data_IF_219139041679
#
_entry.id   IF_219139041679
#
_cell.length_a   1.000
_cell.length_b   1.000
_cell.length_c   1.000
_cell.angle_alpha   90.00
_cell.angle_beta   90.00
_cell.angle_gamma   90.00
#
_symmetry.space_group_name_H-M   'P 1'
#
loop_
_entity.id
_entity.type
_entity.pdbx_description
1 polymer ?
#
# COMPACT_ATOMS: atom_id res chain seq x y z
N UNK A 1 62.53 0.30 3.59
CA UNK A 1 61.28 -0.58 3.28
C UNK A 1 60.09 -0.24 3.40
N UNK A 2 59.61 0.63 2.22
CA UNK A 2 58.63 0.27 1.28
C UNK A 2 57.38 -0.71 1.97
N UNK A 3 56.03 -0.53 2.02
CA UNK A 3 55.06 -0.59 1.28
C UNK A 3 53.31 0.18 2.44
N UNK A 4 53.12 1.02 1.89
CA UNK A 4 51.70 1.40 1.09
C UNK A 4 50.59 1.37 1.89
N UNK A 5 49.81 2.60 1.86
CA UNK A 5 48.12 2.82 2.34
C UNK A 5 47.39 2.11 1.92
N UNK A 6 45.80 1.64 2.52
CA UNK A 6 44.88 2.95 2.54
C UNK A 6 43.75 2.90 3.42
N UNK A 7 43.02 3.68 3.22
CA UNK A 7 42.15 4.52 4.40
C UNK A 7 41.12 3.22 4.70
N UNK A 8 40.18 3.15 5.83
CA UNK A 8 39.01 3.19 6.21
C UNK A 8 38.19 3.98 6.74
N UNK A 9 37.35 4.43 6.65
CA UNK A 9 36.29 4.98 7.75
C UNK A 9 34.96 4.12 8.11
N UNK A 10 34.97 2.95 8.42
CA UNK A 10 34.17 2.42 9.32
C UNK A 10 33.37 2.90 10.24
N UNK A 11 32.06 3.08 10.52
CA UNK A 11 31.33 3.63 11.67
C UNK A 11 30.99 2.71 13.09
N UNK A 12 31.37 3.47 13.71
CA UNK A 12 30.82 2.91 14.95
C UNK A 12 28.99 3.18 15.47
N UNK A 13 28.49 2.50 15.41
CA UNK A 13 28.09 2.78 16.91
C UNK A 13 27.36 1.13 16.72
N UNK A 14 27.47 0.10 17.92
CA UNK A 14 27.45 -1.06 18.41
C UNK A 14 25.77 -1.30 19.03
N UNK A 15 25.15 -2.18 18.46
CA UNK A 15 23.96 -2.53 19.30
C UNK A 15 24.38 -4.41 19.03
N UNK A 16 24.48 -5.11 20.27
CA UNK A 16 24.55 -6.39 20.37
C UNK A 16 23.06 -6.73 21.42
N UNK A 17 22.67 -8.00 20.81
CA UNK A 17 21.62 -8.96 21.92
C UNK A 17 20.58 -8.46 22.11
N UNK A 18 19.31 -9.33 21.43
CA UNK A 18 18.59 -10.15 22.57
C UNK A 18 18.21 -11.27 21.85
N UNK A 19 17.93 -12.63 22.36
CA UNK A 19 17.82 -14.03 21.47
C UNK A 19 16.23 -14.18 21.90
N UNK A 20 15.66 -14.51 20.50
CA UNK A 20 14.56 -15.79 20.18
C UNK A 20 13.09 -15.08 20.83
N UNK A 21 12.05 -15.22 19.85
CA UNK A 21 11.01 -15.81 19.57
C UNK A 21 9.76 -15.00 19.07
N UNK A 22 9.17 -14.37 18.11
CA UNK A 22 8.09 -13.48 18.08
C UNK A 22 8.77 -11.99 17.34
N UNK A 23 9.15 -11.90 16.07
CA UNK A 23 9.07 -10.39 15.61
C UNK A 23 7.93 -9.88 15.34
N UNK A 24 8.03 -8.97 16.62
CA UNK A 24 6.88 -7.63 16.55
C UNK A 24 7.47 -6.80 15.77
N UNK A 25 7.34 -7.86 14.63
CA UNK A 25 7.37 -6.40 13.44
C UNK A 25 6.30 -6.18 13.44
N UNK A 26 5.80 -4.45 14.59
CA UNK A 26 5.03 -4.20 13.87
C UNK A 26 4.45 -4.23 12.44
N UNK A 27 4.02 -4.45 11.58
CA UNK A 27 3.80 -4.29 10.29
C UNK A 27 4.00 -2.80 10.04
N UNK A 28 4.81 -2.66 8.90
CA UNK A 28 4.87 -1.06 8.67
C UNK A 28 3.60 -0.86 8.41
N UNK A 29 2.87 -0.10 9.56
CA UNK A 29 2.11 0.20 9.82
C UNK A 29 1.31 1.37 8.75
N UNK A 30 0.74 1.31 7.64
CA UNK A 30 0.00 2.45 6.76
C UNK A 30 -0.97 2.77 8.55
N UNK A 31 -1.22 4.29 7.91
CA UNK A 31 -2.33 4.80 8.99
C UNK A 31 -3.11 4.07 10.33
N UNK A 32 -3.02 3.83 11.15
CA UNK A 32 -2.55 3.03 12.35
C UNK A 32 -4.01 1.60 12.11
N UNK A 33 -5.32 2.23 11.64
CA UNK A 33 -6.51 1.85 12.07
C UNK A 33 -6.89 1.53 10.09
N UNK A 34 -6.03 1.40 9.46
CA UNK A 34 -6.83 1.06 7.80
C UNK A 34 -6.22 0.13 7.51
N UNK A 35 -6.80 -1.23 7.67
CA UNK A 35 -6.10 -2.36 7.23
C UNK A 35 -5.63 -2.78 5.74
N UNK A 36 -5.40 -3.43 5.25
CA UNK A 36 -4.98 -3.97 4.13
C UNK A 36 -5.94 -4.26 2.71
N UNK A 37 -6.09 -4.24 1.74
CA UNK A 37 -6.98 -4.57 1.10
C UNK A 37 -6.75 -5.30 0.07
N UNK A 38 -7.20 -6.93 -0.19
CA UNK A 38 -6.40 -8.16 -1.14
C UNK A 38 -6.99 -9.32 -0.55
N UNK A 39 -6.33 -10.53 -1.26
CA UNK A 39 -6.17 -11.78 -1.08
C UNK A 39 -5.50 -12.18 0.35
N UNK A 40 -6.19 -12.21 1.01
CA UNK A 40 -5.71 -12.71 2.54
C UNK A 40 -5.39 -11.43 3.49
N UNK A 41 -6.01 -10.45 3.07
CA UNK A 41 -6.11 -9.13 3.96
C UNK A 41 -7.36 -9.61 5.13
N UNK A 42 -7.53 -8.18 6.01
CA UNK A 42 -8.90 -8.43 6.46
C UNK A 42 -10.33 -7.54 5.30
N UNK A 43 -9.99 -6.79 4.54
CA UNK A 43 -10.83 -6.32 3.77
C UNK A 43 -12.01 -6.17 4.83
N UNK A 44 -12.14 -4.82 5.21
CA UNK A 44 -12.78 -4.42 6.13
C UNK A 44 -14.29 -3.39 4.99
N UNK A 45 -15.43 -3.93 5.14
CA UNK A 45 -16.42 -3.17 4.27
C UNK A 45 -16.43 -1.74 3.46
N UNK A 46 -15.57 -1.10 4.53
CA UNK A 46 -15.29 0.26 4.41
C UNK A 46 -14.61 0.55 3.86
N UNK A 47 -12.87 -0.62 3.98
CA UNK A 47 -11.63 0.04 3.25
C UNK A 47 -12.00 -0.52 1.38
N UNK A 48 -13.11 -1.89 1.27
CA UNK A 48 -13.14 -2.75 0.37
C UNK A 48 -13.82 -0.91 -0.67
N UNK A 49 -15.15 -0.57 -0.04
CA UNK A 49 -16.05 0.27 -0.31
C UNK A 49 -15.51 1.47 -0.73
N UNK A 50 -14.16 2.16 -0.43
CA UNK A 50 -13.71 3.15 -0.45
C UNK A 50 -12.53 2.88 -1.90
N UNK A 51 -11.97 2.12 -1.48
CA UNK A 51 -11.41 1.49 -2.75
C UNK A 51 -12.29 1.96 -3.78
N UNK A 52 -13.29 0.97 -3.96
CA UNK A 52 -14.05 0.88 -5.01
C UNK A 52 -15.12 2.08 -5.69
N UNK A 53 -14.83 3.16 -5.21
CA UNK A 53 -15.67 4.42 -4.93
C UNK A 53 -13.96 5.30 -5.75
N UNK A 54 -13.40 5.05 -4.62
CA UNK A 54 -12.32 6.05 -5.47
C UNK A 54 -11.47 5.38 -6.62
N UNK A 55 -11.75 4.13 -7.26
CA UNK A 55 -11.21 3.63 -8.49
C UNK A 55 -12.52 4.03 -9.56
N UNK A 56 -13.26 3.88 -9.17
CA UNK A 56 -14.82 4.46 -10.41
C UNK A 56 -14.68 6.02 -10.70
N UNK A 57 -13.37 7.00 -9.85
CA UNK A 57 -13.36 8.07 -10.06
C UNK A 57 -12.42 7.83 -11.55
N UNK A 58 -11.73 7.25 -11.75
CA UNK A 58 -10.35 6.76 -12.13
C UNK A 58 -10.05 5.44 -13.32
N UNK A 59 -11.54 4.60 -13.43
CA UNK A 59 -11.25 3.76 -14.24
C UNK A 59 -11.21 3.99 -15.63
N UNK A 60 -11.50 4.89 -16.24
CA UNK A 60 -10.96 5.38 -17.87
C UNK A 60 -9.60 5.88 -18.16
N UNK A 61 -8.95 5.58 -17.23
CA UNK A 61 -6.99 5.88 -16.66
C UNK A 61 -6.69 4.62 -16.88
N UNK A 62 -7.08 3.69 -16.15
CA UNK A 62 -6.75 2.33 -15.72
C UNK A 62 -6.93 1.64 -17.35
N UNK A 63 -7.99 1.63 -18.05
CA UNK A 63 -7.86 0.97 -19.04
C UNK A 63 -9.13 -0.14 -18.50
N UNK A 64 -9.83 -0.16 -17.31
CA UNK A 64 -10.50 -1.21 -16.95
C UNK A 64 -11.98 -0.50 -17.05
N UNK A 65 -13.07 -1.22 -16.50
CA UNK A 65 -14.51 -1.10 -16.61
C UNK A 65 -14.90 -0.30 -15.08
N UNK A 66 -16.05 0.29 -14.96
CA UNK A 66 -16.32 0.51 -13.19
C UNK A 66 -16.87 -0.68 -12.96
N UNK A 67 -16.49 -0.65 -11.75
CA UNK A 67 -17.38 -2.30 -10.65
C UNK A 67 -18.26 -1.55 -9.75
N UNK A 68 -18.74 -2.85 -8.92
CA UNK A 68 -19.82 -2.50 -7.80
C UNK A 68 -18.85 -1.45 -6.66
N UNK A 69 -19.73 -0.62 -5.84
CA UNK A 69 -19.51 -0.37 -5.07
C UNK A 69 -20.52 -0.99 -3.70
N UNK A 70 -20.15 -2.32 -3.92
CA UNK A 70 -20.86 -2.85 -2.40
C UNK A 70 -20.40 -3.34 -1.33
N UNK A 71 -18.81 -2.71 -1.11
CA UNK A 71 -17.39 -3.29 0.14
C UNK A 71 -17.32 -4.60 -0.04
N UNK A 72 -17.03 -5.14 -0.95
CA UNK A 72 -17.25 -6.36 -0.83
C UNK A 72 -16.03 -7.15 -1.58
N UNK A 73 -14.89 -7.26 -1.14
CA UNK A 73 -13.58 -7.81 -1.87
C UNK A 73 -14.15 -8.86 -2.51
N UNK A 74 -13.96 -9.11 -4.06
CA UNK A 74 -14.14 -10.41 -4.70
C UNK A 74 -13.46 -10.10 -6.54
N UNK A 75 -13.38 -10.65 -7.50
CA UNK A 75 -12.71 -10.85 -8.03
C UNK A 75 -12.47 -9.45 -9.08
N UNK A 76 -13.95 -9.08 -9.53
CA UNK A 76 -13.88 -7.82 -9.80
C UNK A 76 -13.11 -6.76 -9.56
N UNK A 77 -12.87 -6.67 -7.96
CA UNK A 77 -12.26 -6.04 -7.31
C UNK A 77 -10.79 -6.05 -7.07
N UNK A 78 -10.19 -7.37 -7.27
CA UNK A 78 -8.77 -7.78 -7.02
C UNK A 78 -7.96 -7.24 -8.89
N UNK A 79 -9.21 -7.54 -9.63
CA UNK A 79 -9.13 -7.02 -11.35
C UNK A 79 -8.97 -5.73 -11.48
N UNK A 80 -9.70 -5.01 -10.68
CA UNK A 80 -9.31 -3.23 -10.69
C UNK A 80 -7.98 -2.76 -9.83
N UNK A 81 -7.82 -3.17 -8.84
CA UNK A 81 -6.64 -3.32 -8.20
C UNK A 81 -4.96 -3.39 -9.23
N UNK A 82 -5.12 -4.49 -9.56
CA UNK A 82 -4.37 -4.83 -10.54
C UNK A 82 -3.96 -3.89 -11.69
N UNK A 83 -5.35 -3.81 -12.55
CA UNK A 83 -5.71 -1.99 -13.34
C UNK A 83 -4.66 -1.21 -13.00
N UNK A 84 -5.14 -0.95 -11.96
CA UNK A 84 -4.75 0.82 -11.28
C UNK A 84 -3.67 0.74 -10.99
N UNK A 85 -2.76 -0.01 -10.42
CA UNK A 85 -1.41 -0.80 -10.32
C UNK A 85 -0.99 -0.91 -11.68
N UNK A 86 -0.99 -1.35 -12.04
CA UNK A 86 -0.65 -1.08 -13.40
C UNK A 86 -0.43 0.10 -13.92
N UNK A 87 -1.20 1.17 -14.20
CA UNK A 87 -1.67 2.06 -14.76
C UNK A 87 -0.44 3.43 -13.44
N UNK A 88 -0.62 3.13 -12.63
CA UNK A 88 0.46 3.82 -11.84
C UNK A 88 1.60 3.39 -11.51
N UNK A 89 2.28 2.15 -12.44
CA UNK A 89 3.35 1.49 -12.42
C UNK A 89 3.69 1.20 -11.07
N UNK A 90 3.36 0.33 -10.55
CA UNK A 90 3.52 -0.10 -8.99
C UNK A 90 3.59 -1.73 -9.28
N UNK A 91 3.81 -2.37 -8.57
CA UNK A 91 3.53 -3.99 -8.47
C UNK A 91 2.42 -4.52 -8.59
N UNK A 92 1.98 -4.79 -9.74
CA UNK A 92 0.33 -5.45 -9.85
C UNK A 92 -0.36 -6.61 -8.86
N UNK A 93 0.32 -7.08 -7.75
CA UNK A 93 0.15 -7.97 -7.13
C UNK A 93 -1.44 -8.21 -6.56
N UNK A 94 -2.56 -6.60 -6.47
CA UNK A 94 -3.55 -7.29 -6.35
C UNK A 94 -4.09 -6.52 -4.96
N UNK A 95 -2.89 -6.42 -4.59
CA UNK A 95 -3.08 -6.23 -2.90
C UNK A 95 -3.45 -4.22 -2.40
N UNK A 96 -3.56 -3.86 -2.20
CA UNK A 96 -3.75 -2.46 -1.81
C UNK A 96 -2.92 -1.96 -0.38
N UNK A 97 -2.04 -1.76 -0.20
CA UNK A 97 -1.01 -1.76 0.33
C UNK A 97 -1.00 0.13 0.94
N UNK A 98 0.43 0.91 1.48
CA UNK A 98 0.61 2.35 1.52
C UNK A 98 1.08 2.52 0.70
N UNK A 99 1.73 2.13 -0.23
CA UNK A 99 2.10 2.71 -1.50
C UNK A 99 0.77 2.79 -2.74
N UNK A 100 -0.04 1.59 -2.81
CA UNK A 100 -0.83 1.91 -3.73
C UNK A 100 -2.00 2.92 -3.66
N UNK A 101 -2.41 2.72 -2.17
CA UNK A 101 -3.20 3.63 -1.39
C UNK A 101 -2.88 5.29 -1.26
N UNK A 102 -1.68 5.17 -1.10
CA UNK A 102 -1.23 6.68 -1.80
C UNK A 102 -1.35 7.04 -2.86
N UNK A 103 -0.97 6.22 -3.44
CA UNK A 103 -1.09 6.90 -5.37
C UNK A 103 -2.51 6.26 -5.64
N UNK A 104 -3.29 6.14 -4.98
CA UNK A 104 -4.82 6.00 -4.99
C UNK A 104 -5.85 7.63 -5.02
N UNK A 105 -5.25 7.85 -3.25
CA UNK A 105 -5.93 8.93 -3.05
C UNK A 105 -5.23 10.03 -3.97
N UNK A 106 -3.69 9.93 -4.47
CA UNK A 106 -3.35 11.39 -4.92
C UNK A 106 -4.07 11.38 -6.76
N UNK A 107 -4.25 10.20 -7.03
CA UNK A 107 -5.01 10.02 -8.39
C UNK A 107 -6.53 10.37 -8.39
N UNK A 108 -7.25 9.83 -7.58
CA UNK A 108 -8.63 10.81 -7.61
C UNK A 108 -8.66 12.79 -7.17
N UNK A 109 -9.15 13.26 -7.72
CA UNK A 109 -9.13 14.88 -7.68
C UNK A 109 -10.19 15.22 -5.97
N UNK A 110 -10.11 14.14 -4.84
CA UNK A 110 -10.55 14.09 -4.29
C UNK A 110 -9.82 15.07 -3.09
N UNK A 111 -9.91 16.70 -3.16
CA UNK A 111 -9.44 17.13 -1.82
C UNK A 111 -10.44 16.87 -0.96
N UNK A 112 -10.53 16.03 0.06
CA UNK A 112 -10.89 15.98 1.33
C UNK A 112 -12.58 16.20 1.75
N UNK A 113 -13.19 14.91 0.64
CA UNK A 113 -14.69 15.04 1.20
C UNK A 113 -15.75 13.69 1.68
N UNK A 114 -14.83 12.53 1.62
CA UNK A 114 -15.45 10.97 1.46
C UNK A 114 -15.16 10.60 2.99
N UNK A 115 -14.03 10.71 3.50
CA UNK A 115 -13.59 10.48 4.51
C UNK A 115 -12.75 8.56 4.17
N UNK A 116 -12.76 8.52 2.85
CA UNK A 116 -11.74 7.18 2.69
C UNK A 116 -10.36 7.45 2.52
N UNK A 117 -9.60 8.87 2.97
CA UNK A 117 -8.25 8.61 3.58
C UNK A 117 -8.78 8.17 4.95
N UNK A 118 -9.29 7.88 5.37
CA UNK A 118 -9.63 7.40 6.72
C UNK A 118 -8.99 5.79 5.76
N UNK A 119 -10.27 4.94 5.30
CA UNK A 119 -10.31 3.48 5.40
C UNK A 119 -9.57 2.98 4.23
N UNK A 120 -8.55 3.94 3.59
CA UNK A 120 -7.11 3.97 2.85
C UNK A 120 -5.81 3.46 3.05
N UNK A 121 -5.06 2.69 3.13
CA UNK A 121 -3.81 2.31 3.53
C UNK A 121 -2.91 3.24 2.55
N UNK A 122 -2.13 3.91 3.52
CA UNK A 122 -1.57 5.34 2.99
C UNK A 122 0.17 5.81 3.99
N UNK A 123 0.68 6.69 3.47
CA UNK A 123 1.83 6.91 3.91
C UNK A 123 1.63 8.39 4.47
#
# INVERSE_FOLDING_TARGET
MKFKTPMARLAFVAASAALALGAWAAPAQAHPWAEWIGYGQPNTREGVGCFQDLFNDVWWQTGYHPIAEDGLFGPDTDGAIRAFQKWKRLSADGIVGPETGTALLNATNWGNGTGCDYYIPSN
#
